data_IF_741716041689
#
_entry.id   IF_741716041689
#
_cell.length_a   1.000
_cell.length_b   1.000
_cell.length_c   1.000
_cell.angle_alpha   90.00
_cell.angle_beta   90.00
_cell.angle_gamma   90.00
#
_symmetry.space_group_name_H-M   'P 1'
#
loop_
_entity.id
_entity.type
_entity.pdbx_description
1 polymer ?
#
# COMPACT_ATOMS: atom_id res chain seq x y z
N UNK A 1 35.90 -20.77 47.68
CA UNK A 1 36.20 -21.23 46.69
C UNK A 1 35.15 -21.05 45.74
N UNK A 2 35.57 -20.25 44.55
CA UNK A 2 34.60 -20.27 43.57
C UNK A 2 35.08 -20.80 42.37
N UNK A 3 34.02 -21.72 41.82
CA UNK A 3 34.72 -22.77 40.51
C UNK A 3 33.81 -21.52 39.25
N UNK A 4 34.30 -20.58 38.63
CA UNK A 4 33.77 -20.39 37.91
C UNK A 4 33.70 -21.50 36.50
N UNK A 5 33.10 -21.99 35.96
CA UNK A 5 32.93 -22.11 34.47
C UNK A 5 33.16 -21.21 33.60
N UNK A 6 34.01 -21.11 32.89
CA UNK A 6 34.19 -20.69 31.29
C UNK A 6 33.77 -21.20 30.51
N UNK A 7 32.54 -21.16 30.02
CA UNK A 7 31.71 -21.77 28.72
C UNK A 7 32.36 -20.32 27.28
N UNK A 8 33.55 -20.87 26.57
CA UNK A 8 33.51 -20.48 25.41
C UNK A 8 32.53 -20.49 24.72
N UNK A 9 31.79 -19.12 24.44
CA UNK A 9 31.03 -19.38 23.69
C UNK A 9 31.68 -18.40 21.80
N UNK A 10 31.80 -19.52 21.24
CA UNK A 10 32.56 -19.40 20.28
C UNK A 10 31.20 -18.86 19.27
N UNK A 11 31.37 -17.98 18.74
CA UNK A 11 30.38 -17.11 17.84
C UNK A 11 31.02 -18.15 16.71
N UNK A 12 30.34 -18.57 15.62
CA UNK A 12 30.99 -18.65 14.18
C UNK A 12 30.71 -17.17 13.74
N UNK A 13 31.50 -16.70 12.81
CA UNK A 13 31.73 -15.79 12.58
C UNK A 13 30.30 -15.81 11.52
N UNK A 14 29.70 -14.35 11.23
CA UNK A 14 27.93 -14.59 10.56
C UNK A 14 28.48 -15.06 8.69
N UNK A 15 27.65 -16.26 8.34
CA UNK A 15 27.92 -16.41 7.01
C UNK A 15 28.20 -15.52 6.02
N UNK A 16 29.18 -15.94 5.31
CA UNK A 16 29.54 -14.71 4.20
C UNK A 16 29.12 -14.77 3.01
N UNK A 17 27.33 -14.84 3.28
CA UNK A 17 26.64 -14.70 2.43
C UNK A 17 25.07 -14.32 2.94
N UNK A 18 25.05 -13.27 3.64
CA UNK A 18 24.32 -12.74 4.33
C UNK A 18 23.29 -11.65 3.89
N UNK A 19 23.91 -11.08 3.07
CA UNK A 19 23.08 -10.02 2.31
C UNK A 19 21.74 -11.07 1.56
N UNK A 20 20.58 -10.51 2.12
CA UNK A 20 19.55 -10.53 1.25
C UNK A 20 19.11 -9.64 0.74
N UNK A 21 19.28 -10.15 -1.00
CA UNK A 21 18.73 -9.12 -1.83
C UNK A 21 17.65 -8.42 -1.92
N UNK A 22 17.63 -6.62 -1.94
CA UNK A 22 16.97 -5.65 -1.64
C UNK A 22 15.78 -6.45 -2.36
N UNK A 23 14.30 -6.77 -2.09
CA UNK A 23 13.26 -7.41 -3.31
C UNK A 23 13.53 -6.40 -3.78
N UNK A 24 13.98 -6.57 -4.84
CA UNK A 24 13.42 -5.39 -6.32
C UNK A 24 11.79 -5.92 -7.15
N UNK A 25 10.85 -5.72 -6.13
CA UNK A 25 9.86 -6.13 -7.03
C UNK A 25 9.49 -5.22 -8.67
N UNK A 26 9.52 -6.00 -9.43
CA UNK A 26 9.30 -5.11 -10.99
C UNK A 26 8.13 -4.90 -11.13
N UNK A 27 8.12 -3.30 -11.21
CA UNK A 27 7.26 -2.47 -11.74
C UNK A 27 6.14 -3.09 -12.58
N UNK A 28 4.83 -3.17 -12.20
CA UNK A 28 3.87 -3.56 -13.66
C UNK A 28 4.49 -2.64 -14.77
N UNK A 29 3.71 -3.48 -15.86
CA UNK A 29 3.88 -2.34 -17.44
C UNK A 29 2.97 -1.36 -17.24
N UNK A 30 3.00 0.10 -17.11
CA UNK A 30 1.97 0.79 -17.25
C UNK A 30 0.61 0.64 -17.97
N UNK A 31 -0.60 1.00 -17.65
CA UNK A 31 -1.69 0.82 -18.07
C UNK A 31 -1.42 1.60 -19.55
N UNK A 32 -2.65 0.80 -20.13
CA UNK A 32 -2.61 1.43 -21.55
C UNK A 32 -3.87 2.89 -21.40
N UNK A 33 -4.96 2.21 -20.81
CA UNK A 33 -5.86 3.09 -20.39
C UNK A 33 -5.54 4.52 -19.32
N UNK A 34 -5.70 5.66 -20.05
CA UNK A 34 -5.55 7.09 -19.29
C UNK A 34 -6.70 7.31 -18.99
N UNK A 35 -6.85 8.01 -17.43
CA UNK A 35 -7.85 8.71 -17.26
C UNK A 35 -7.47 9.93 -16.11
N UNK A 36 -8.59 11.09 -16.16
CA UNK A 36 -8.10 12.64 -15.74
C UNK A 36 -7.81 12.23 -13.88
N UNK A 37 -8.82 11.65 -13.01
CA UNK A 37 -8.72 11.18 -12.60
C UNK A 37 -10.10 10.74 -11.82
N UNK A 38 -10.79 10.33 -10.33
CA UNK A 38 -11.74 10.55 -10.33
C UNK A 38 -12.28 11.19 -9.18
N UNK A 39 -13.72 11.49 -8.85
CA UNK A 39 -14.11 11.84 -7.38
C UNK A 39 -15.45 11.27 -7.59
N UNK A 40 -15.29 10.37 -6.33
CA UNK A 40 -16.23 9.10 -6.24
C UNK A 40 -17.77 9.45 -4.81
N UNK A 41 -18.39 10.33 -5.03
CA UNK A 41 -19.38 11.19 -4.23
C UNK A 41 -19.93 10.44 -3.47
N UNK A 42 -20.91 10.57 -2.57
CA UNK A 42 -21.97 9.76 -1.45
C UNK A 42 -23.28 9.24 -2.49
N UNK A 43 -23.27 8.06 -2.97
CA UNK A 43 -24.79 7.44 -3.54
C UNK A 43 -24.29 6.12 -3.57
N UNK A 44 -24.69 5.40 -4.53
CA UNK A 44 -24.26 4.19 -5.15
C UNK A 44 -22.80 3.94 -5.12
N UNK A 45 -22.45 2.65 -4.87
CA UNK A 45 -21.07 2.20 -5.24
C UNK A 45 -20.64 2.98 -6.59
N UNK A 46 -19.51 3.28 -6.67
CA UNK A 46 -18.79 3.98 -8.12
C UNK A 46 -17.65 2.48 -8.46
N UNK A 47 -18.00 2.22 -9.66
CA UNK A 47 -16.90 1.46 -9.84
C UNK A 47 -15.79 1.70 -10.71
N UNK A 48 -14.21 1.51 -10.25
CA UNK A 48 -13.40 2.38 -10.62
C UNK A 48 -12.39 1.04 -11.88
N UNK A 49 -11.93 1.73 -12.71
CA UNK A 49 -10.91 0.86 -13.57
C UNK A 49 -9.80 1.01 -13.84
N UNK A 50 -8.62 -0.40 -13.50
CA UNK A 50 -7.52 -0.31 -13.95
C UNK A 50 -7.00 0.73 -15.06
N UNK A 51 -6.21 1.28 -14.87
CA UNK A 51 -5.89 1.97 -15.68
C UNK A 51 -4.46 3.54 -15.30
N UNK A 52 -3.95 4.27 -15.69
CA UNK A 52 -3.64 5.68 -15.53
C UNK A 52 -4.41 6.93 -15.32
N UNK A 53 -3.88 7.04 -13.60
CA UNK A 53 -4.77 8.44 -13.29
C UNK A 53 -3.92 9.44 -13.40
N UNK A 54 -4.20 10.51 -14.73
CA UNK A 54 -3.40 11.85 -14.22
C UNK A 54 -3.35 12.42 -13.45
N UNK A 55 -3.83 12.69 -12.21
CA UNK A 55 -5.06 13.34 -11.24
C UNK A 55 -5.23 12.56 -10.18
N UNK A 56 -6.07 13.26 -8.92
CA UNK A 56 -5.88 12.22 -8.08
C UNK A 56 -7.36 11.36 -8.17
N UNK A 57 -7.22 10.02 -7.15
CA UNK A 57 -8.49 9.50 -6.83
C UNK A 57 -9.16 9.88 -5.32
N UNK A 58 -10.17 10.49 -5.64
CA UNK A 58 -11.14 10.95 -4.25
C UNK A 58 -12.70 10.25 -3.81
N UNK A 59 -12.32 9.60 -2.96
CA UNK A 59 -13.22 9.00 -2.23
C UNK A 59 -14.10 10.03 -1.18
N UNK A 60 -15.04 10.93 -1.29
CA UNK A 60 -15.75 11.25 -0.40
C UNK A 60 -16.40 10.91 0.70
N UNK A 61 -16.49 11.34 2.18
CA UNK A 61 -17.19 11.03 3.44
C UNK A 61 -18.73 10.35 3.22
N UNK A 62 -18.79 9.02 3.23
CA UNK A 62 -20.11 8.25 2.80
C UNK A 62 -20.11 7.90 1.48
N UNK A 63 -19.13 8.31 0.59
CA UNK A 63 -18.90 7.65 -0.76
C UNK A 63 -18.71 5.72 -0.82
N UNK A 64 -18.83 5.35 -1.23
CA UNK A 64 -18.07 3.85 -2.20
C UNK A 64 -17.75 3.89 -3.25
N UNK A 65 -15.96 3.79 -3.73
CA UNK A 65 -15.56 3.34 -4.81
C UNK A 65 -15.26 1.77 -4.81
N UNK A 66 -15.24 1.33 -5.79
CA UNK A 66 -14.98 -0.08 -5.70
C UNK A 66 -13.86 0.24 -7.04
N UNK A 67 -12.97 -0.88 -6.89
CA UNK A 67 -12.39 -1.46 -7.59
C UNK A 67 -12.17 -2.53 -8.38
N UNK A 68 -12.35 -2.55 -9.66
CA UNK A 68 -12.32 -3.89 -10.67
C UNK A 68 -10.63 -4.16 -10.29
N UNK A 69 -10.19 -5.32 -10.52
CA UNK A 69 -9.31 -6.04 -10.67
C UNK A 69 -8.01 -5.68 -11.49
N UNK A 70 -6.93 -5.42 -10.71
CA UNK A 70 -5.94 -4.36 -12.06
C UNK A 70 -4.77 -3.54 -11.39
N UNK A 71 -4.08 -2.50 -12.09
CA UNK A 71 -3.00 -1.98 -11.82
C UNK A 71 -3.34 -0.07 -12.08
N UNK A 72 -3.68 0.37 -10.73
CA UNK A 72 -4.05 1.88 -10.79
C UNK A 72 -2.50 2.49 -10.14
N UNK A 73 -2.54 3.14 -11.66
CA UNK A 73 -1.28 4.22 -11.75
C UNK A 73 -1.37 5.49 -11.65
N UNK A 74 -1.31 6.12 -10.23
CA UNK A 74 -1.96 7.11 -9.66
C UNK A 74 -0.49 8.46 -9.69
N UNK A 75 -0.74 9.11 -10.68
CA UNK A 75 0.24 10.10 -11.30
C UNK A 75 0.60 11.60 -10.54
N UNK A 76 -0.39 12.04 -10.21
CA UNK A 76 -0.34 13.24 -9.97
C UNK A 76 -1.63 13.04 -8.36
N UNK A 77 -1.42 14.12 -7.25
CA UNK A 77 -2.39 14.66 -6.12
C UNK A 77 -2.91 13.31 -5.21
N UNK A 78 -2.39 11.82 -6.04
CA UNK A 78 -2.47 11.00 -4.98
C UNK A 78 -3.80 10.46 -4.48
N UNK A 79 -3.86 9.95 -3.81
CA UNK A 79 -5.07 8.97 -3.20
C UNK A 79 -5.78 10.01 -1.67
N UNK A 80 -6.77 10.02 -1.80
CA UNK A 80 -7.22 10.53 -0.88
C UNK A 80 -9.17 9.87 -0.05
N UNK A 81 -8.57 8.97 0.33
CA UNK A 81 -9.95 8.54 1.02
C UNK A 81 -10.53 8.88 2.42
N UNK A 82 -12.16 9.06 2.42
CA UNK A 82 -12.67 9.82 3.26
C UNK A 82 -14.13 8.49 3.53
N UNK A 83 -13.99 8.04 2.85
CA UNK A 83 -15.30 6.98 3.07
C UNK A 83 -14.63 5.86 2.47
N UNK A 84 -15.31 4.85 1.41
CA UNK A 84 -15.03 3.79 1.53
C UNK A 84 -13.98 3.17 0.19
N UNK A 85 -13.19 2.71 0.03
CA UNK A 85 -12.19 2.18 -0.97
C UNK A 85 -12.19 0.68 -1.06
N UNK A 86 -12.42 -0.03 -1.70
CA UNK A 86 -12.60 -1.75 -1.68
C UNK A 86 -12.49 -2.09 -2.78
N UNK A 87 -11.90 -3.50 -3.26
CA UNK A 87 -11.85 -4.23 -4.41
C UNK A 87 -13.13 -4.82 -4.20
N UNK A 88 -13.83 -5.54 -5.83
CA UNK A 88 -14.36 -6.11 -5.60
C UNK A 88 -15.09 -7.35 -5.08
N UNK A 89 -15.83 -7.32 -4.41
CA UNK A 89 -16.58 -8.75 -4.09
C UNK A 89 -18.47 -9.62 -4.32
N UNK A 90 -18.82 -10.36 -3.68
CA UNK A 90 -19.44 -10.83 -4.31
C UNK A 90 -21.07 -10.34 -4.47
N UNK A 91 -21.11 -8.81 -3.92
CA UNK A 91 -22.40 -7.90 -3.19
C UNK A 91 -22.42 -7.07 -5.13
N UNK A 92 -21.17 -6.99 -5.74
CA UNK A 92 -20.84 -6.52 -7.04
C UNK A 92 -21.64 -7.20 -8.01
N UNK A 93 -21.67 -8.56 -8.22
CA UNK A 93 -22.28 -9.56 -9.47
C UNK A 93 -23.62 -8.63 -9.83
N UNK A 94 -23.75 -8.62 -11.04
CA UNK A 94 -24.69 -8.00 -12.11
C UNK A 94 -24.83 -6.35 -11.95
N UNK A 95 -23.57 -5.82 -11.50
CA UNK A 95 -23.13 -4.14 -11.97
C UNK A 95 -22.72 -4.30 -12.73
N UNK A 96 -22.61 -3.11 -13.56
CA UNK A 96 -21.86 -2.51 -14.48
C UNK A 96 -20.50 -1.71 -14.15
N UNK A 97 -19.45 -2.70 -14.48
CA UNK A 97 -18.19 -2.65 -14.05
C UNK A 97 -16.91 -2.80 -15.33
N UNK A 98 -16.77 -1.17 -15.97
CA UNK A 98 -15.90 -0.91 -16.51
C UNK A 98 -16.43 -0.80 -17.80
N UNK A 99 -17.58 -0.81 -18.04
CA UNK A 99 -18.42 -0.86 -19.58
C UNK A 99 -18.82 -2.19 -19.41
N UNK A 100 -19.24 -3.13 -18.81
CA UNK A 100 -19.58 -4.44 -19.27
C UNK A 100 -20.47 -4.76 -17.78
N UNK A 101 -21.26 -5.59 -17.80
CA UNK A 101 -22.25 -6.04 -16.37
C UNK A 101 -21.17 -7.44 -16.03
N UNK A 102 -20.71 -7.28 -14.77
CA UNK A 102 -19.75 -8.03 -13.94
C UNK A 102 -20.63 -9.99 -13.73
N UNK A 103 -20.83 -10.40 -15.03
CA UNK A 103 -21.58 -11.63 -14.26
C UNK A 103 -21.02 -12.62 -13.27
N UNK A 104 -19.84 -12.40 -12.80
CA UNK A 104 -19.40 -13.68 -11.93
C UNK A 104 -18.63 -12.83 -11.11
N UNK A 105 -18.14 -13.45 -9.91
CA UNK A 105 -16.96 -12.54 -9.41
C UNK A 105 -15.75 -12.91 -10.11
N UNK A 106 -14.28 -12.53 -10.53
CA UNK A 106 -13.64 -12.92 -10.51
C UNK A 106 -12.59 -13.47 -9.70
N UNK A 107 -11.84 -14.83 -10.39
CA UNK A 107 -10.94 -15.49 -9.28
C UNK A 107 -10.33 -14.84 -8.67
N UNK A 108 -9.39 -14.10 -9.45
CA UNK A 108 -8.33 -13.01 -8.91
C UNK A 108 -9.52 -11.39 -8.55
N UNK A 109 -9.68 -11.02 -7.83
CA UNK A 109 -9.84 -9.39 -7.79
C UNK A 109 -9.04 -8.90 -7.30
N UNK A 110 -7.58 -8.83 -6.96
CA UNK A 110 -6.64 -8.31 -6.72
C UNK A 110 -6.20 -7.37 -7.60
N UNK A 111 -5.99 -6.05 -6.68
CA UNK A 111 -5.33 -4.90 -7.17
C UNK A 111 -3.93 -4.72 -6.87
N UNK A 112 -3.32 -3.78 -7.58
CA UNK A 112 -2.33 -2.92 -6.94
C UNK A 112 -2.55 -1.44 -7.49
N UNK A 113 -2.50 -0.56 -6.33
CA UNK A 113 -2.59 0.83 -6.66
C UNK A 113 -1.06 1.65 -6.41
N UNK A 114 -0.42 1.75 -7.59
CA UNK A 114 0.63 2.29 -7.45
C UNK A 114 0.59 4.23 -7.33
N UNK A 115 1.47 4.57 -6.33
CA UNK A 115 1.66 6.45 -6.54
C UNK A 115 2.82 6.66 -7.12
N UNK A 116 2.62 7.41 -7.85
CA UNK A 116 4.53 8.52 -8.42
C UNK A 116 4.28 9.55 -7.31
N UNK A 117 5.23 9.14 -6.29
CA UNK A 117 5.78 10.40 -5.50
C UNK A 117 6.46 11.86 -6.57
N UNK A 118 6.04 12.90 -5.82
CA UNK A 118 6.32 14.33 -6.18
C UNK A 118 6.76 14.90 -5.34
N UNK A 119 7.59 16.22 -5.77
CA UNK A 119 8.17 17.19 -5.03
C UNK A 119 8.20 18.62 -5.45
N UNK A 120 7.30 18.89 -6.77
CA UNK A 120 7.36 20.07 -7.42
C UNK A 120 7.12 21.08 -7.27
N UNK A 121 7.03 21.17 -5.61
CA UNK A 121 7.09 22.44 -4.98
C UNK A 121 8.59 23.05 -4.09
N UNK A 122 9.04 21.90 -4.33
CA UNK A 122 10.95 22.48 -3.84
C UNK A 122 10.88 22.41 -2.45
N UNK A 123 10.19 21.50 -1.94
CA UNK A 123 10.10 21.21 -0.42
C UNK A 123 10.90 19.99 -0.20
N UNK A 124 11.52 20.26 1.11
CA UNK A 124 12.31 19.53 1.97
C UNK A 124 11.52 18.24 2.23
N UNK A 125 10.65 18.29 2.46
CA UNK A 125 9.34 17.48 2.92
C UNK A 125 8.50 16.99 1.42
N UNK A 126 8.80 15.62 1.01
CA UNK A 126 8.62 15.45 -0.11
C UNK A 126 7.18 14.53 0.31
N UNK A 127 6.14 14.99 0.27
CA UNK A 127 4.60 14.35 0.93
C UNK A 127 3.67 15.10 -0.34
N UNK A 128 3.98 14.79 -1.20
CA UNK A 128 3.07 15.33 -2.72
C UNK A 128 2.52 14.03 -2.86
N UNK A 129 1.58 13.70 -3.59
CA UNK A 129 0.86 12.97 -4.40
C UNK A 129 0.45 11.54 -2.95
N UNK A 130 0.19 11.84 -2.31
CA UNK A 130 -0.15 11.17 -1.03
C UNK A 130 -1.34 9.92 -1.02
N UNK A 131 -1.44 8.95 -0.80
CA UNK A 131 -2.03 7.86 -0.30
C UNK A 131 -2.35 7.98 1.08
N UNK A 132 -4.13 8.89 1.22
CA UNK A 132 -3.82 9.58 2.53
C UNK A 132 -5.58 8.22 2.84
N UNK A 133 -5.72 8.02 4.35
CA UNK A 133 -6.78 7.69 5.00
C UNK A 133 -7.36 8.71 6.05
N UNK A 134 -8.76 9.21 5.60
CA UNK A 134 -9.34 10.18 6.81
C UNK A 134 -9.58 9.24 8.14
N UNK A 135 -10.34 9.84 9.26
CA UNK A 135 -10.45 9.06 10.06
C UNK A 135 -11.60 8.04 10.06
N UNK A 136 -12.74 8.78 9.13
CA UNK A 136 -13.72 7.98 8.90
C UNK A 136 -14.24 7.46 7.70
N UNK A 137 -12.88 6.76 7.58
CA UNK A 137 -12.46 5.75 5.94
C UNK A 137 -12.38 4.36 6.32
N UNK A 138 -12.71 3.77 5.29
CA UNK A 138 -13.01 2.23 5.11
C UNK A 138 -11.89 1.91 3.92
N UNK A 139 -10.81 1.01 3.95
CA UNK A 139 -10.22 0.72 3.13
C UNK A 139 -10.20 -0.94 3.23
N UNK A 140 -10.53 -1.81 2.15
CA UNK A 140 -9.99 -3.39 1.87
C UNK A 140 -9.58 -3.90 0.81
N UNK A 141 -8.86 -3.83 0.55
CA UNK A 141 -7.68 -4.70 -0.55
C UNK A 141 -7.64 -5.98 -0.95
N UNK A 142 -7.84 -6.57 -1.63
CA UNK A 142 -7.24 -7.87 -1.83
C UNK A 142 -6.00 -7.93 -2.76
N UNK A 143 -4.37 -8.61 -2.87
CA UNK A 143 -3.78 -8.43 -2.96
C UNK A 143 -4.09 -9.31 -4.86
N UNK A 144 -3.01 -9.37 -5.69
CA UNK A 144 -3.40 -10.19 -6.63
C UNK A 144 -1.53 -10.71 -6.86
N UNK A 145 -1.53 -12.60 -7.10
CA UNK A 145 -0.20 -13.43 -7.27
C UNK A 145 0.57 -12.59 -9.23
N UNK A 146 -0.32 -11.64 -9.91
CA UNK A 146 -0.44 -11.69 -10.45
C UNK A 146 0.55 -10.02 -10.60
N UNK A 147 0.93 -9.54 -9.21
CA UNK A 147 1.30 -8.26 -8.82
C UNK A 147 2.49 -8.62 -7.36
N UNK A 148 2.61 -10.13 -7.84
CA UNK A 148 3.47 -10.12 -6.16
C UNK A 148 2.80 -9.83 -4.95
N UNK A 149 1.81 -10.06 -5.00
CA UNK A 149 0.96 -9.86 -4.14
C UNK A 149 0.98 -8.40 -3.01
N UNK A 150 1.85 -7.31 -4.01
CA UNK A 150 1.58 -5.68 -3.49
C UNK A 150 0.12 -5.39 -3.89
N UNK A 151 -0.65 -4.56 -3.07
CA UNK A 151 -1.36 -4.02 -2.82
C UNK A 151 -1.67 -2.17 -2.83
N UNK A 152 -0.13 -2.01 -2.73
CA UNK A 152 0.49 -0.96 -2.79
C UNK A 152 1.33 -0.21 -3.02
N UNK A 153 1.71 0.53 -4.07
CA UNK A 153 2.87 0.40 -4.24
C UNK A 153 3.69 1.71 -3.97
N UNK A 154 4.46 2.23 -3.64
CA UNK A 154 5.24 4.10 -3.65
C UNK A 154 6.42 3.83 -4.87
N UNK A 155 6.10 4.14 -5.64
CA UNK A 155 7.67 4.40 -6.46
C UNK A 155 8.57 4.98 -6.13
N UNK A 156 10.03 4.67 -6.83
CA UNK A 156 10.99 5.26 -5.68
C UNK A 156 11.33 6.70 -6.76
N UNK A 157 11.09 7.60 -5.92
CA UNK A 157 11.47 9.12 -6.78
C UNK A 157 12.50 9.25 -6.64
N UNK A 158 13.11 9.69 -7.96
CA UNK A 158 14.79 9.96 -8.44
C UNK A 158 15.03 11.06 -7.45
N UNK A 159 16.72 10.99 -7.38
CA UNK A 159 17.26 11.83 -6.06
C UNK A 159 16.54 11.75 -4.73
N UNK A 160 15.80 11.15 -4.45
CA UNK A 160 15.17 11.21 -3.25
C UNK A 160 15.58 12.08 -1.78
N UNK A 161 16.87 11.01 -1.64
CA UNK A 161 17.80 11.22 -0.71
C UNK A 161 18.18 13.30 -0.68
N UNK A 162 18.71 13.11 -1.89
CA UNK A 162 19.42 14.90 -1.85
C UNK A 162 18.21 15.98 -2.01
N UNK A 163 16.63 15.28 -1.68
CA UNK A 163 15.77 16.35 -2.28
C UNK A 163 14.79 16.25 -0.67
N UNK A 164 14.47 15.28 -0.39
CA UNK A 164 13.69 14.93 0.94
C UNK A 164 14.54 14.70 2.39
N UNK A 165 14.90 16.29 2.63
CA UNK A 165 15.68 15.92 3.53
C UNK A 165 15.33 16.68 4.89
N UNK A 166 13.77 16.84 5.18
CA UNK A 166 13.53 17.29 6.71
C UNK A 166 13.47 15.59 7.04
N UNK A 167 13.14 15.30 8.44
CA UNK A 167 13.41 14.60 8.90
C UNK A 167 12.17 13.81 9.62
N UNK A 168 11.69 12.91 9.35
CA UNK A 168 12.53 11.49 8.68
C UNK A 168 12.63 11.33 7.76
N UNK A 169 14.16 11.11 6.95
CA UNK A 169 14.35 11.16 5.62
C UNK A 169 13.52 10.36 4.85
N UNK A 170 13.08 10.47 3.58
CA UNK A 170 12.50 9.98 2.84
C UNK A 170 11.26 10.76 2.13
N UNK A 171 10.64 9.88 1.24
CA UNK A 171 9.28 10.66 0.93
C UNK A 171 8.14 10.06 2.14
N UNK A 172 6.55 11.09 2.30
CA UNK A 172 6.11 11.16 2.71
C UNK A 172 4.32 10.97 2.04
N UNK A 173 4.31 9.64 1.61
CA UNK A 173 3.32 9.12 0.50
C UNK A 173 1.96 8.07 1.19
N UNK A 174 2.52 7.56 2.47
CA UNK A 174 1.25 6.55 3.10
C UNK A 174 0.91 7.40 4.34
N UNK A 175 -0.30 7.91 4.10
CA UNK A 175 -0.28 8.84 5.82
C UNK A 175 -1.83 8.20 5.97
N UNK A 176 -2.28 7.04 7.26
CA UNK A 176 -3.23 6.75 7.94
C UNK A 176 -3.98 6.99 9.24
N UNK A 177 -4.49 7.94 9.07
CA UNK A 177 -5.44 9.48 10.39
C UNK A 177 -6.02 8.08 11.49
N UNK A 178 -6.06 8.21 12.69
CA UNK A 178 -6.48 7.71 13.89
C UNK A 178 -8.28 7.75 13.68
N UNK A 179 -8.33 6.51 13.81
CA UNK A 179 -9.69 5.83 13.38
C UNK A 179 -10.51 5.40 12.13
N UNK A 180 -9.10 5.61 11.19
CA UNK A 180 -9.28 4.66 9.46
C UNK A 180 -9.33 2.97 10.17
N UNK A 181 -10.54 2.40 9.30
CA UNK A 181 -10.76 0.87 9.20
C UNK A 181 -9.85 0.04 7.77
N UNK A 182 -8.89 -0.28 8.03
CA UNK A 182 -8.39 -1.23 7.12
C UNK A 182 -7.54 -2.35 7.13
N UNK A 183 -8.00 -3.27 5.87
CA UNK A 183 -7.91 -4.23 5.81
C UNK A 183 -6.98 -4.56 4.39
N UNK A 184 -5.70 -4.05 4.48
CA UNK A 184 -4.81 -4.45 2.72
C UNK A 184 -4.09 -5.77 3.19
N UNK A 185 -5.04 -6.55 2.75
CA UNK A 185 -3.78 -7.95 2.30
C UNK A 185 -2.78 -7.92 1.11
N UNK A 186 -1.92 -8.52 1.47
CA UNK A 186 -0.46 -8.28 1.08
C UNK A 186 0.52 -7.13 1.33
N UNK A 187 1.13 -6.76 0.50
CA UNK A 187 2.09 -5.99 1.03
C UNK A 187 1.27 -4.20 0.50
N UNK A 188 2.25 -3.09 1.49
CA UNK A 188 2.65 -1.88 0.89
C UNK A 188 3.71 -2.06 1.11
N UNK A 189 4.51 -1.85 -0.03
CA UNK A 189 6.08 -1.52 -0.75
C UNK A 189 6.13 0.08 -1.03
N UNK A 190 7.15 0.82 -0.27
CA UNK A 190 7.47 1.73 -0.67
C UNK A 190 9.45 1.95 0.02
N UNK A 191 9.68 1.08 -0.77
CA UNK A 191 11.34 1.21 0.27
C UNK A 191 11.88 2.71 0.67
N UNK A 192 11.36 3.62 0.24
CA UNK A 192 11.95 4.80 0.37
C UNK A 192 11.00 5.92 0.90
N UNK A 193 9.81 5.44 1.13
CA UNK A 193 8.60 6.05 2.25
C UNK A 193 8.68 6.28 3.44
N UNK A 194 8.23 7.58 4.11
CA UNK A 194 8.21 7.67 5.43
C UNK A 194 6.67 7.18 5.25
N UNK A 195 6.23 6.19 6.59
CA UNK A 195 4.68 5.79 6.56
C UNK A 195 4.25 5.89 7.98
N UNK A 196 3.05 6.63 8.12
CA UNK A 196 2.68 6.89 8.93
C UNK A 196 1.06 5.68 8.92
N UNK A 197 1.18 4.44 10.07
CA UNK A 197 0.17 3.67 9.88
C UNK A 197 -0.61 4.04 11.30
N UNK A 198 -2.02 4.60 11.69
CA UNK A 198 -1.99 4.54 12.85
C UNK A 198 -3.53 4.19 13.00
N UNK A 199 -3.37 3.08 13.94
CA UNK A 199 -4.22 2.00 14.18
C UNK A 199 -5.99 2.42 14.59
N UNK A 200 -7.03 1.27 14.12
CA UNK A 200 -8.16 2.27 14.17
C UNK A 200 -8.68 0.84 14.99
N UNK A 201 -10.17 1.49 15.48
CA UNK A 201 -10.86 -0.11 16.21
C UNK A 201 -11.56 -1.32 15.32
N UNK A 202 -10.99 -1.26 14.47
CA UNK A 202 -11.75 -2.19 13.14
C UNK A 202 -10.79 -2.51 12.20
N UNK A 203 -10.94 -3.17 11.75
CA UNK A 203 -10.14 -4.08 10.33
C UNK A 203 -9.02 -5.27 10.55
N UNK A 204 -7.84 -5.61 9.90
CA UNK A 204 -6.92 -6.54 10.04
C UNK A 204 -5.39 -6.09 9.49
N UNK A 205 -5.16 -4.77 9.73
CA UNK A 205 -3.62 -4.65 9.19
C UNK A 205 -3.56 -4.53 8.07
N UNK A 206 -2.34 -4.36 7.35
CA UNK A 206 -1.10 -4.35 6.09
C UNK A 206 -0.62 -6.04 6.42
N UNK A 207 -0.66 -6.89 5.48
CA UNK A 207 -0.09 -8.23 5.71
C UNK A 207 1.21 -8.18 6.05
N UNK A 208 2.34 -7.31 5.02
CA UNK A 208 3.35 -7.10 5.11
C UNK A 208 3.55 -4.94 4.78
N UNK A 209 4.39 -4.86 5.25
CA UNK A 209 5.07 -3.51 5.02
C UNK A 209 6.54 -3.20 4.83
N UNK A 210 7.22 -2.52 3.70
CA UNK A 210 8.32 -2.57 3.73
C UNK A 210 8.48 -0.81 3.02
N UNK A 211 9.16 -0.08 4.39
CA UNK A 211 9.36 1.03 4.19
C UNK A 211 10.81 1.37 4.75
N UNK A 212 10.84 3.07 4.22
CA UNK A 212 12.30 3.41 4.98
C UNK A 212 11.83 4.27 6.54
N UNK A 213 10.70 4.37 6.94
CA UNK A 213 10.36 4.31 8.40
C UNK A 213 8.84 4.56 8.47
N UNK A 214 8.67 3.54 9.64
CA UNK A 214 7.52 3.40 9.88
C UNK A 214 6.72 3.83 11.22
N UNK A 215 6.08 4.96 10.97
CA UNK A 215 5.79 5.21 12.56
C UNK A 215 4.03 4.48 12.84
N UNK A 216 4.24 3.93 13.97
CA UNK A 216 2.65 3.13 14.07
C UNK A 216 1.94 4.29 15.53
N UNK A 217 0.96 4.98 15.28
CA UNK A 217 0.70 6.16 16.35
C UNK A 217 -0.97 5.54 16.48
N UNK A 218 -1.14 6.37 17.93
CA UNK A 218 -2.72 5.90 18.04
C UNK A 218 -3.14 4.93 19.18
N UNK A 219 -4.30 4.63 19.76
CA UNK A 219 -4.91 4.25 20.53
C UNK A 219 -5.57 2.11 20.39
N UNK A 220 -5.26 2.74 19.18
CA UNK A 220 -5.68 1.23 18.73
C UNK A 220 -4.99 0.23 18.35
N UNK A 221 -4.78 -1.09 17.87
CA UNK A 221 -3.87 -2.26 17.49
C UNK A 221 -3.88 -1.98 16.00
N UNK A 222 -2.96 -2.05 15.23
CA UNK A 222 -2.15 -2.40 14.12
C UNK A 222 -2.13 -4.14 13.80
N UNK A 223 -3.14 -4.50 13.39
CA UNK A 223 -3.28 -6.30 13.71
C UNK A 223 -2.81 -6.81 12.82
N UNK A 224 -1.86 -7.46 12.57
CA UNK A 224 -1.26 -8.18 11.16
C UNK A 224 -1.94 -9.48 10.80
N UNK A 225 -2.07 -9.78 10.51
CA UNK A 225 -2.44 -11.30 10.05
C UNK A 225 -1.24 -12.26 8.75
N UNK A 226 -0.54 -13.00 8.99
CA UNK A 226 0.46 -13.55 8.00
C UNK A 226 -0.24 -14.42 7.34
N UNK A 227 -0.52 -14.58 5.67
CA UNK A 227 -1.00 -15.51 4.94
C UNK A 227 -0.04 -15.73 3.96
N UNK A 228 0.73 -17.14 4.37
CA UNK A 228 1.83 -17.35 2.93
C UNK A 228 1.08 -17.15 1.78
N UNK A 229 -0.24 -17.10 1.53
CA UNK A 229 0.03 -17.62 0.01
C UNK A 229 -0.65 -16.05 -0.76
N UNK A 230 -0.80 -14.54 0.68
CA UNK A 230 -1.31 -13.46 -0.09
C UNK A 230 0.09 -13.07 0.14
N UNK A 231 1.44 -12.91 0.70
CA UNK A 231 2.66 -12.08 0.83
C UNK A 231 3.44 -12.41 -0.43
N UNK A 232 4.28 -11.27 -0.65
CA UNK A 232 5.24 -10.95 -1.78
C UNK A 232 6.19 -11.90 -1.51
N UNK A 233 6.68 -12.69 -1.99
CA UNK A 233 7.41 -13.48 -2.09
C UNK A 233 9.01 -12.29 -2.36
N UNK A 234 9.35 -12.64 -1.14
CA UNK A 234 11.05 -12.17 -1.34
C UNK A 234 11.79 -13.11 -0.99
N UNK A 235 12.63 -12.94 -2.13
CA UNK A 235 14.04 -13.55 -2.59
C UNK A 235 14.97 -13.56 -1.37
N UNK A 236 15.17 -14.64 -0.24
CA UNK A 236 16.04 -14.99 0.51
C UNK A 236 15.91 -14.96 2.36
N UNK A 237 13.87 -15.05 2.48
CA UNK A 237 13.37 -15.18 3.46
C UNK A 237 12.77 -16.54 3.25
N UNK A 238 13.81 -17.39 3.42
CA UNK A 238 13.70 -19.38 3.22
C UNK A 238 14.55 -19.71 4.59
N UNK A 239 13.64 -20.40 5.89
CA UNK A 239 14.46 -21.18 6.65
C UNK A 239 14.21 -22.41 6.16
#
# INVERSE_FOLDING_TARGET
>A
MSTRVQGAITNPPPHTASHLDFPNYPEPPAPATVYNGATVANGPPTYLCPGQYSNQIIVQNGATAVLAPGVYQVQANGVSIQGTLRTLNGSDVGQAVCGATLASLPSDTGVIIEVTPANASGSTQCNKHIFSAAASSTITLQPSPKYYNISLYIETMPNWQTQCTSQPLGTNVVRFSGGSCYSIKGAIYGPADNMVLTGGGCGTGVGQIVAWTLTINGNGNVNETYDPTAVPYMKGLVQ
#
